data_IF_867571879058
#
_entry.id   IF_867571879058
#
_cell.length_a   1.000
_cell.length_b   1.000
_cell.length_c   1.000
_cell.angle_alpha   90.00
_cell.angle_beta   90.00
_cell.angle_gamma   90.00
#
_symmetry.space_group_name_H-M   'P 1'
#
loop_
_entity.id
_entity.type
_entity.pdbx_description
1 polymer ?
#
# COMPACT_ATOMS: atom_id res chain seq x y z
N UNK A 1 -7.71 6.23 -3.21
CA UNK A 1 -9.08 5.30 -2.72
C UNK A 1 -9.74 4.94 -3.68
N UNK A 2 -10.35 6.03 -4.07
CA UNK A 2 -11.13 5.91 -5.67
C UNK A 2 -10.75 5.46 -6.70
N UNK A 3 -10.84 4.45 -6.50
CA UNK A 3 -10.19 3.67 -8.14
C UNK A 3 -11.29 4.16 -9.77
N UNK A 4 -12.27 3.30 -8.65
CA UNK A 4 -13.17 3.73 -9.83
C UNK A 4 -14.13 4.46 -10.00
N UNK A 5 -13.55 5.58 -10.17
CA UNK A 5 -14.17 7.12 -10.02
C UNK A 5 -15.54 7.12 -8.69
N UNK A 6 -16.28 8.52 -8.59
CA UNK A 6 -17.14 8.42 -7.60
C UNK A 6 -18.76 8.10 -8.35
N UNK A 7 -19.77 8.21 -7.87
CA UNK A 7 -21.19 7.96 -8.05
C UNK A 7 -21.33 6.77 -9.22
N UNK A 8 -20.81 5.42 -8.74
CA UNK A 8 -21.81 4.59 -9.51
C UNK A 8 -22.57 3.95 -8.69
N UNK A 9 -23.44 3.97 -9.92
CA UNK A 9 -24.81 3.66 -9.22
C UNK A 9 -25.07 2.12 -8.97
N UNK A 10 -23.95 1.28 -9.52
CA UNK A 10 -24.09 -0.02 -9.32
C UNK A 10 -23.97 -0.75 -7.97
N UNK A 11 -22.63 -0.26 -7.31
CA UNK A 11 -22.13 -0.34 -6.18
C UNK A 11 -23.34 0.14 -5.16
N UNK A 12 -23.97 1.31 -5.09
CA UNK A 12 -24.94 1.91 -4.34
C UNK A 12 -26.15 0.79 -4.27
N UNK A 13 -26.86 0.52 -5.26
CA UNK A 13 -27.56 -0.51 -5.64
C UNK A 13 -27.39 -2.11 -5.14
N UNK A 14 -26.08 -2.67 -5.02
CA UNK A 14 -25.31 -3.84 -4.28
C UNK A 14 -25.79 -3.59 -2.93
N UNK A 15 -25.29 -2.41 -2.42
CA UNK A 15 -25.12 -2.11 -1.10
C UNK A 15 -26.69 -2.29 -0.30
N UNK A 16 -27.42 -1.10 -1.41
CA UNK A 16 -29.02 -1.04 -0.83
C UNK A 16 -29.84 -2.65 -0.64
N UNK A 17 -29.17 -3.37 -1.91
CA UNK A 17 -29.76 -5.05 -1.91
C UNK A 17 -29.56 -5.51 -1.00
N UNK A 18 -28.22 -5.67 -0.57
CA UNK A 18 -27.58 -6.40 0.83
C UNK A 18 -28.72 -5.77 2.05
N UNK A 19 -28.27 -4.70 2.49
CA UNK A 19 -29.52 -4.41 3.35
C UNK A 19 -30.38 -4.70 3.70
N UNK A 20 -31.17 -4.90 2.88
CA UNK A 20 -32.94 -5.48 2.53
C UNK A 20 -32.31 -6.54 3.07
N UNK A 21 -31.45 -7.80 2.48
CA UNK A 21 -31.67 -9.43 2.57
C UNK A 21 -31.15 -9.51 4.27
N UNK A 22 -29.96 -9.19 4.33
CA UNK A 22 -29.06 -9.65 5.99
C UNK A 22 -27.80 -8.29 6.24
N UNK A 23 -28.38 -7.42 7.25
CA UNK A 23 -27.41 -5.75 7.30
C UNK A 23 -26.26 -6.47 8.16
N UNK A 24 -26.31 -7.47 8.92
CA UNK A 24 -25.00 -7.85 10.11
C UNK A 24 -25.81 -9.33 10.48
N UNK A 25 -24.43 -9.88 10.78
CA UNK A 25 -24.48 -11.14 11.43
C UNK A 25 -23.09 -11.57 11.98
N UNK A 26 -23.11 -12.06 12.82
CA UNK A 26 -21.93 -12.18 14.17
C UNK A 26 -20.88 -13.16 13.82
N UNK A 27 -19.80 -13.52 13.68
CA UNK A 27 -18.91 -14.15 12.88
C UNK A 27 -18.13 -15.31 13.76
N UNK A 28 -18.36 -14.51 15.32
CA UNK A 28 -18.02 -16.08 15.79
C UNK A 28 -18.92 -16.83 15.85
N UNK A 29 -20.18 -16.98 15.50
CA UNK A 29 -21.25 -18.41 14.97
C UNK A 29 -21.65 -18.59 14.04
N UNK A 30 -21.45 -17.77 13.34
CA UNK A 30 -22.20 -17.60 11.82
C UNK A 30 -21.56 -17.19 10.77
N UNK A 31 -21.76 -17.26 9.51
CA UNK A 31 -21.01 -16.77 8.22
C UNK A 31 -22.22 -16.54 7.14
N UNK A 32 -22.02 -15.95 6.13
CA UNK A 32 -22.68 -15.53 5.35
C UNK A 32 -22.38 -15.44 4.17
N UNK A 33 -23.57 -15.93 2.94
CA UNK A 33 -23.39 -16.28 1.97
C UNK A 33 -22.15 -15.52 1.03
N UNK A 34 -22.61 -14.20 1.25
CA UNK A 34 -22.02 -12.98 0.64
C UNK A 34 -20.53 -13.18 0.99
N UNK A 35 -19.88 -13.15 2.76
CA UNK A 35 -19.24 -13.41 2.75
C UNK A 35 -18.21 -14.83 2.50
N UNK A 36 -18.93 -16.07 2.12
CA UNK A 36 -18.19 -16.69 1.43
C UNK A 36 -17.86 -16.70 0.24
N UNK A 37 -18.64 -16.22 -0.64
CA UNK A 37 -18.39 -15.43 -2.00
C UNK A 37 -17.64 -14.59 -2.22
N UNK A 38 -17.62 -13.54 -1.63
CA UNK A 38 -16.58 -12.77 -1.89
C UNK A 38 -15.55 -13.24 -1.85
N UNK A 39 -14.80 -14.14 -0.08
CA UNK A 39 -13.71 -14.64 -0.44
C UNK A 39 -13.33 -15.46 -1.19
N UNK A 40 -14.13 -16.35 -2.10
CA UNK A 40 -13.35 -17.19 -3.15
C UNK A 40 -13.06 -16.42 -4.36
N UNK A 41 -13.79 -15.05 -4.71
CA UNK A 41 -13.57 -14.40 -5.90
C UNK A 41 -12.39 -13.73 -5.70
N UNK A 42 -12.07 -13.34 -4.08
CA UNK A 42 -10.73 -12.22 -3.79
C UNK A 42 -10.00 -13.57 -4.16
N UNK A 43 -10.08 -15.05 -4.07
CA UNK A 43 -8.83 -15.44 -3.51
C UNK A 43 -8.36 -15.76 -5.10
N UNK A 44 -9.29 -15.71 -5.90
CA UNK A 44 -9.31 -16.41 -7.43
C UNK A 44 -8.06 -14.96 -7.88
N UNK A 45 -9.24 -13.65 -7.72
CA UNK A 45 -8.51 -12.38 -8.25
C UNK A 45 -7.50 -12.53 -7.66
N UNK A 46 -6.61 -12.77 -6.39
CA UNK A 46 -5.41 -12.67 -5.81
C UNK A 46 -4.12 -13.92 -6.36
N UNK A 47 -5.71 -14.77 -7.67
CA UNK A 47 -3.92 -15.90 -8.35
C UNK A 47 -3.48 -17.02 -7.43
N UNK A 48 -2.79 -18.02 -7.91
CA UNK A 48 -2.18 -19.25 -7.22
C UNK A 48 -1.77 -19.21 -6.13
N UNK A 49 -0.92 -18.02 -5.87
CA UNK A 49 -0.36 -18.20 -4.49
C UNK A 49 -1.20 -18.05 -3.22
N UNK A 50 -2.48 -17.74 -3.13
CA UNK A 50 -3.46 -17.59 -2.59
C UNK A 50 -4.77 -18.88 -3.02
N UNK A 51 -4.26 -19.91 -3.82
CA UNK A 51 -5.09 -20.99 -3.73
C UNK A 51 -5.10 -22.21 -2.88
N UNK A 52 -6.39 -22.69 -1.98
CA UNK A 52 -6.31 -22.89 -0.79
C UNK A 52 -6.07 -22.08 0.61
N UNK A 53 -6.19 -20.59 0.39
CA UNK A 53 -5.74 -19.90 1.37
C UNK A 53 -7.30 -19.68 2.05
N UNK A 54 -7.18 -18.71 3.05
CA UNK A 54 -8.72 -18.02 3.39
C UNK A 54 -8.16 -16.51 3.10
N UNK A 55 -9.60 -15.96 3.52
CA UNK A 55 -9.58 -14.48 3.60
C UNK A 55 -10.22 -14.23 5.21
N UNK A 56 -9.57 -12.97 5.89
CA UNK A 56 -10.27 -12.26 7.11
C UNK A 56 -10.60 -10.85 6.33
N UNK A 57 -12.04 -10.78 6.47
CA UNK A 57 -12.22 -8.95 6.71
C UNK A 57 -12.22 -8.39 7.86
N UNK A 58 -12.14 -7.40 7.64
CA UNK A 58 -12.00 -6.20 8.66
C UNK A 58 -12.52 -4.83 8.43
N UNK A 59 -12.93 -3.52 8.64
CA UNK A 59 -13.29 -2.88 8.76
C UNK A 59 -12.50 -1.78 8.14
N UNK A 60 -10.97 -2.12 7.85
CA UNK A 60 -10.45 -1.02 7.28
C UNK A 60 -8.90 -1.37 7.06
N UNK A 61 -7.79 -0.64 7.17
CA UNK A 61 -6.29 -0.83 6.17
C UNK A 61 -5.61 -1.45 8.04
N UNK A 62 -5.50 -0.52 9.19
CA UNK A 62 -5.16 -0.90 10.58
C UNK A 62 -6.04 -1.58 10.96
N UNK A 63 -6.95 -1.93 10.63
CA UNK A 63 -7.50 -3.38 12.01
C UNK A 63 -6.91 -4.55 10.71
N UNK A 64 -6.79 -4.41 9.10
CA UNK A 64 -6.15 -5.94 8.58
C UNK A 64 -4.74 -5.99 8.75
N UNK A 65 -4.01 -4.76 8.92
CA UNK A 65 -2.33 -4.90 9.99
C UNK A 65 -2.56 -5.63 10.79
N UNK A 66 -3.33 -5.30 12.15
CA UNK A 66 -3.60 -5.83 13.01
C UNK A 66 -3.57 -6.94 13.43
N UNK A 67 -4.88 -7.50 12.18
CA UNK A 67 -4.95 -9.33 12.07
C UNK A 67 -3.62 -9.79 11.30
N UNK A 68 -3.20 -9.12 10.58
CA UNK A 68 -1.53 -9.90 9.89
C UNK A 68 -0.59 -10.00 10.77
N UNK A 69 -0.76 -9.25 12.10
CA UNK A 69 0.19 -9.27 12.28
C UNK A 69 0.16 -10.50 13.66
N UNK A 70 -0.84 -10.32 14.41
CA UNK A 70 -1.64 -11.52 15.52
C UNK A 70 -1.44 -13.16 14.64
N UNK A 71 -1.84 -12.65 12.88
CA UNK A 71 -1.37 -13.88 12.05
C UNK A 71 -0.58 -14.59 11.84
N UNK A 72 0.65 -13.74 11.98
CA UNK A 72 2.14 -14.20 11.43
C UNK A 72 2.15 -14.42 13.41
N UNK A 73 2.00 -14.04 14.18
CA UNK A 73 2.16 -15.03 15.19
C UNK A 73 2.28 -15.56 15.77
N UNK A 74 0.60 -16.06 15.73
CA UNK A 74 -0.25 -17.51 15.66
C UNK A 74 0.42 -18.52 14.77
N UNK A 75 0.88 -18.15 13.87
CA UNK A 75 1.61 -18.90 12.80
C UNK A 75 3.07 -20.01 13.75
N UNK A 76 3.73 -18.72 14.23
CA UNK A 76 5.13 -19.15 14.18
C UNK A 76 4.83 -19.85 15.32
N UNK A 77 3.30 -19.78 16.33
CA UNK A 77 3.46 -20.54 17.85
C UNK A 77 2.47 -22.01 16.95
N UNK A 78 1.94 -22.21 16.34
CA UNK A 78 1.70 -22.99 15.72
C UNK A 78 2.88 -24.02 14.84
N UNK A 79 3.94 -23.49 14.50
CA UNK A 79 4.96 -24.23 13.84
C UNK A 79 5.84 -24.53 14.89
N UNK A 80 5.74 -24.47 16.07
CA UNK A 80 6.61 -24.79 17.29
C UNK A 80 7.94 -23.55 17.64
N UNK A 81 7.15 -22.26 17.08
CA UNK A 81 8.39 -20.97 17.35
C UNK A 81 7.63 -20.45 18.32
N UNK A 82 7.93 -20.64 19.49
CA UNK A 82 6.85 -19.75 20.14
C UNK A 82 7.37 -18.41 20.59
N UNK A 83 8.42 -18.64 20.57
CA UNK A 83 9.30 -17.46 20.77
C UNK A 83 9.13 -16.13 19.86
N UNK A 84 8.83 -16.32 18.87
CA UNK A 84 9.11 -15.48 17.29
C UNK A 84 7.79 -14.53 17.23
N UNK A 85 7.80 -13.68 17.58
CA UNK A 85 7.27 -12.52 17.88
C UNK A 85 7.08 -11.23 17.67
N UNK A 86 8.66 -10.68 16.85
CA UNK A 86 8.48 -9.19 15.94
C UNK A 86 8.67 -9.33 14.80
N UNK A 87 7.81 -8.40 14.47
CA UNK A 87 7.36 -8.32 12.72
C UNK A 87 7.99 -6.86 12.55
N UNK A 88 9.43 -6.88 11.78
CA UNK A 88 10.04 -6.25 11.21
C UNK A 88 9.94 -5.66 10.10
N UNK A 89 10.03 -4.29 9.87
CA UNK A 89 9.85 -3.20 8.79
C UNK A 89 10.83 -2.19 8.00
N UNK A 90 10.27 -1.48 7.11
CA UNK A 90 11.44 -0.20 7.19
C UNK A 90 10.85 0.90 7.28
N UNK A 91 12.03 1.84 7.89
CA UNK A 91 11.86 3.09 8.09
C UNK A 91 10.91 3.77 6.95
N UNK A 92 10.42 5.28 7.30
CA UNK A 92 9.26 5.64 6.56
C UNK A 92 7.72 5.00 5.99
N UNK A 93 8.18 3.59 6.27
CA UNK A 93 6.73 3.19 6.16
C UNK A 93 5.10 3.25 6.63
N UNK A 94 4.19 2.92 6.26
CA UNK A 94 2.85 3.56 7.29
C UNK A 94 2.33 2.32 6.50
N UNK A 95 1.77 1.69 7.40
CA UNK A 95 1.19 0.09 7.98
C UNK A 95 -0.31 0.81 9.19
N UNK A 96 -0.69 2.12 9.47
CA UNK A 96 -1.86 2.35 10.19
C UNK A 96 -1.79 3.07 11.32
N UNK A 97 -3.13 3.10 11.96
CA UNK A 97 -2.71 3.68 13.32
C UNK A 97 -3.61 3.42 14.06
N UNK A 98 -3.76 2.25 14.59
CA UNK A 98 -3.62 1.42 16.22
C UNK A 98 -2.25 1.18 16.49
N UNK A 99 -2.11 1.13 17.37
CA UNK A 99 -0.67 0.82 18.35
C UNK A 99 0.14 -0.28 17.84
N UNK A 100 -0.59 -1.60 17.47
CA UNK A 100 0.31 -2.31 16.56
C UNK A 100 0.25 -2.09 15.24
N UNK A 101 -0.31 -1.83 14.49
CA UNK A 101 0.44 -0.82 13.23
C UNK A 101 1.12 0.21 12.90
N UNK A 102 0.87 0.88 14.50
CA UNK A 102 1.70 1.89 14.60
C UNK A 102 3.64 1.70 14.85
N UNK A 103 3.13 0.51 15.75
CA UNK A 103 4.46 -0.02 15.77
C UNK A 103 5.61 -0.76 14.81
N UNK A 104 4.78 -1.09 13.96
CA UNK A 104 5.13 -1.29 12.53
C UNK A 104 5.62 -0.42 11.54
N UNK A 105 4.68 0.80 11.53
CA UNK A 105 5.11 1.51 10.94
C UNK A 105 6.12 2.47 10.85
N UNK A 106 7.21 3.28 9.83
CA UNK A 106 7.95 3.72 10.16
C UNK A 106 8.54 5.27 10.18
N UNK A 107 7.29 5.71 10.05
CA UNK A 107 7.48 7.11 9.47
C UNK A 107 7.28 7.85 10.84
N UNK A 108 8.41 8.88 11.07
CA UNK A 108 8.35 9.18 12.38
C UNK A 108 7.32 10.27 13.35
N UNK A 109 7.32 11.36 12.61
CA UNK A 109 6.15 11.95 12.25
C UNK A 109 5.08 11.59 12.78
N UNK A 110 4.64 10.46 12.50
CA UNK A 110 3.04 9.78 12.69
C UNK A 110 3.24 8.98 13.96
N UNK A 111 4.22 8.53 14.67
CA UNK A 111 4.75 7.85 15.49
C UNK A 111 5.06 8.86 16.79
N UNK A 112 5.81 9.51 16.92
CA UNK A 112 6.72 10.60 17.68
C UNK A 112 6.24 10.34 19.22
N UNK A 113 5.22 11.43 19.05
CA UNK A 113 3.86 11.33 19.93
C UNK A 113 3.12 10.02 21.10
N UNK A 114 3.32 8.96 20.16
CA UNK A 114 2.89 7.90 20.51
C UNK A 114 3.75 6.44 20.99
N UNK A 115 5.30 6.72 21.11
CA UNK A 115 5.80 5.87 21.12
C UNK A 115 5.74 5.74 22.51
N UNK A 116 5.68 6.08 23.43
CA UNK A 116 5.78 5.61 24.71
C UNK A 116 4.42 4.23 25.08
N UNK A 117 3.65 4.10 23.77
CA UNK A 117 2.37 3.63 24.27
C UNK A 117 2.89 2.58 23.41
N UNK A 118 3.77 2.57 22.51
CA UNK A 118 4.05 1.30 21.43
C UNK A 118 5.12 0.31 21.50
N UNK A 119 5.09 -1.19 21.60
CA UNK A 119 6.35 -1.89 21.57
C UNK A 119 6.91 -1.57 20.10
N UNK A 120 7.99 -0.73 20.48
CA UNK A 120 8.80 -0.86 19.12
C UNK A 120 9.50 -2.26 18.16
N UNK A 121 9.13 -1.79 17.13
CA UNK A 121 9.63 -2.92 15.91
C UNK A 121 11.16 -2.63 15.55
N UNK A 122 11.42 -3.24 14.54
CA UNK A 122 12.83 -2.89 14.00
C UNK A 122 12.81 -2.55 12.87
N UNK A 123 13.52 -1.38 12.38
CA UNK A 123 12.84 -0.74 10.93
C UNK A 123 14.62 -0.97 10.15
N UNK A 124 14.06 -0.90 9.05
CA UNK A 124 15.50 -1.35 8.23
C UNK A 124 15.42 0.38 7.02
N UNK A 125 16.28 0.37 6.32
CA UNK A 125 16.45 1.20 5.60
C UNK A 125 15.15 1.23 4.33
N UNK A 126 14.89 2.61 4.10
CA UNK A 126 14.24 1.98 2.74
C UNK A 126 14.72 2.13 1.08
N UNK A 127 14.44 1.31 0.19
CA UNK A 127 15.00 1.09 -1.13
C UNK A 127 15.03 2.57 -1.94
N UNK A 128 15.08 3.51 -1.86
CA UNK A 128 14.66 4.98 -2.36
C UNK A 128 15.66 4.76 -3.77
N UNK A 129 16.00 5.02 -4.69
CA UNK A 129 16.92 5.13 -5.72
C UNK A 129 17.43 7.18 -5.55
N UNK A 130 16.29 7.83 -6.11
CA UNK A 130 16.73 9.52 -6.10
C UNK A 130 17.31 9.43 -4.86
N UNK A 131 17.42 8.90 -3.37
CA UNK A 131 17.69 9.68 -2.31
C UNK A 131 18.89 8.56 -1.66
N UNK A 132 19.47 7.05 -3.03
CA UNK A 132 20.02 6.16 -2.49
C UNK A 132 21.20 6.51 -1.41
N UNK A 133 21.37 5.85 0.12
CA UNK A 133 22.24 5.46 0.81
C UNK A 133 23.17 5.16 0.47
N UNK A 134 23.25 4.21 -0.85
CA UNK A 134 24.55 3.33 -1.14
C UNK A 134 25.46 3.92 -2.14
N UNK A 135 25.31 4.93 -2.31
CA UNK A 135 25.91 6.10 -3.62
C UNK A 135 25.91 5.35 -5.16
N UNK A 136 25.18 4.63 -5.30
CA UNK A 136 24.42 3.75 -6.58
C UNK A 136 24.70 4.70 -7.82
N UNK A 137 26.17 4.22 -8.65
CA UNK A 137 26.36 4.49 -10.16
C UNK A 137 25.56 4.11 -10.88
N UNK A 138 25.02 2.48 -11.16
CA UNK A 138 24.78 1.90 -11.82
C UNK A 138 22.96 1.64 -12.11
N UNK A 139 22.23 3.29 -12.20
CA UNK A 139 21.04 2.70 -12.04
C UNK A 139 20.44 2.42 -11.20
N UNK A 140 20.84 2.29 -9.82
CA UNK A 140 20.73 1.43 -8.65
C UNK A 140 20.33 -0.36 -9.13
N UNK A 141 20.85 -0.74 -10.04
CA UNK A 141 20.84 -2.71 -9.73
C UNK A 141 21.92 -3.32 -8.64
N UNK A 142 22.80 -2.22 -8.29
CA UNK A 142 23.33 -3.11 -7.18
C UNK A 142 22.95 -2.87 -5.85
N UNK A 143 22.38 -1.80 -5.41
CA UNK A 143 21.96 -0.93 -4.09
C UNK A 143 20.53 -2.29 -3.67
N UNK A 144 20.26 -2.53 -4.61
CA UNK A 144 18.51 -3.21 -4.26
C UNK A 144 19.26 -4.33 -3.27
N UNK A 145 20.25 -5.12 -3.70
CA UNK A 145 21.07 -6.27 -2.39
C UNK A 145 21.55 -5.66 -1.18
N UNK A 146 21.96 -4.28 -1.46
CA UNK A 146 22.86 -3.71 0.17
C UNK A 146 20.82 -3.99 0.96
N UNK A 147 20.27 -2.63 0.50
CA UNK A 147 19.11 -2.60 1.12
C UNK A 147 18.46 -4.14 1.82
N UNK A 148 18.49 -5.39 0.56
CA UNK A 148 18.14 -6.32 1.18
C UNK A 148 18.60 -7.14 2.61
N UNK A 149 19.96 -6.86 2.59
CA UNK A 149 21.19 -6.87 3.52
C UNK A 149 20.38 -6.69 4.81
N UNK A 150 20.15 -5.59 4.70
CA UNK A 150 19.78 -5.09 6.19
C UNK A 150 18.68 -5.31 6.95
N UNK A 151 17.27 -6.17 6.34
CA UNK A 151 16.85 -7.24 6.58
C UNK A 151 17.61 -8.22 7.29
N UNK A 152 18.98 -8.90 6.70
CA UNK A 152 19.36 -9.83 7.51
C UNK A 152 19.76 -10.11 8.77
N UNK A 153 20.82 -8.84 8.88
CA UNK A 153 21.16 -8.13 9.84
C UNK A 153 20.15 -7.95 10.68
N UNK A 154 19.05 -7.49 10.66
CA UNK A 154 17.99 -7.08 11.48
C UNK A 154 17.51 -8.74 11.84
N UNK A 155 17.15 -9.57 11.24
CA UNK A 155 17.03 -10.65 12.06
C UNK A 155 18.06 -11.38 12.59
N UNK A 156 19.19 -11.41 12.38
CA UNK A 156 20.50 -11.71 13.07
C UNK A 156 20.84 -11.17 14.55
N UNK A 157 20.01 -9.93 14.39
CA UNK A 157 20.03 -8.68 15.80
C UNK A 157 18.80 -9.48 16.53
N UNK A 158 17.91 -9.87 16.29
CA UNK A 158 16.45 -10.07 16.62
C UNK A 158 16.69 -11.31 17.80
N UNK A 159 18.15 -11.94 17.65
CA UNK A 159 18.26 -13.12 18.22
C UNK A 159 16.84 -14.25 18.24
N UNK A 160 16.81 -14.28 16.85
CA UNK A 160 15.78 -15.99 17.11
C UNK A 160 14.45 -15.26 16.74
N UNK A 161 14.18 -14.01 17.72
CA UNK A 161 12.70 -13.45 17.82
C UNK A 161 11.93 -12.99 16.54
N UNK A 162 12.40 -12.97 15.34
CA UNK A 162 11.83 -12.14 13.90
C UNK A 162 10.61 -13.54 13.90
N UNK A 163 9.86 -12.82 13.56
CA UNK A 163 8.62 -13.48 13.39
C UNK A 163 7.85 -13.38 11.75
N UNK A 164 8.01 -12.05 10.88
CA UNK A 164 7.63 -11.67 9.84
C UNK A 164 8.33 -10.33 9.08
N UNK A 165 8.44 -10.06 8.49
CA UNK A 165 8.57 -8.91 7.79
C UNK A 165 7.85 -8.38 6.76
N UNK A 166 7.20 -7.01 7.42
CA UNK A 166 5.87 -6.02 6.77
C UNK A 166 6.56 -5.18 5.75
N UNK A 167 6.09 -5.23 4.41
CA UNK A 167 6.52 -4.35 3.31
C UNK A 167 5.14 -3.97 2.26
N UNK A 168 5.07 -2.64 2.01
CA UNK A 168 4.55 -1.88 0.64
C UNK A 168 5.44 -2.04 -0.52
N UNK A 169 5.00 -2.64 -1.36
CA UNK A 169 5.60 -2.88 -2.64
C UNK A 169 5.69 -1.96 -3.03
N UNK A 170 5.26 -0.70 -3.05
CA UNK A 170 5.82 0.30 -3.67
C UNK A 170 5.23 1.33 -2.38
N UNK A 171 5.83 2.15 -2.13
CA UNK A 171 5.66 3.36 -1.07
C UNK A 171 4.53 4.07 -1.10
N UNK A 172 3.75 4.20 -0.01
CA UNK A 172 2.22 4.98 0.00
C UNK A 172 2.47 6.27 -0.11
N UNK A 173 2.00 6.91 0.77
CA UNK A 173 2.03 8.48 1.13
C UNK A 173 3.10 9.24 2.00
N UNK A 174 3.79 8.12 2.44
CA UNK A 174 4.91 8.56 3.02
C UNK A 174 6.28 9.24 2.39
N UNK A 175 6.81 8.39 1.77
CA UNK A 175 7.63 8.55 0.56
C UNK A 175 7.25 8.94 -0.38
N UNK A 176 5.87 8.96 -1.12
CA UNK A 176 5.32 9.23 -2.64
C UNK A 176 6.06 8.39 -3.27
N UNK A 177 5.15 7.07 -3.30
CA UNK A 177 5.06 6.19 -4.62
C UNK A 177 6.81 6.02 -5.13
N UNK A 178 7.60 5.63 -4.12
CA UNK A 178 9.21 5.05 -4.39
C UNK A 178 9.06 3.98 -5.14
N UNK A 179 9.47 3.34 -5.86
CA UNK A 179 9.31 1.94 -6.39
C UNK A 179 10.60 1.37 -6.30
N UNK A 180 10.88 0.33 -5.35
CA UNK A 180 12.04 -0.18 -5.12
C UNK A 180 12.98 -0.41 -6.20
N UNK A 181 14.10 -0.78 -6.03
CA UNK A 181 15.25 -1.19 -7.13
C UNK A 181 15.16 -2.99 -7.43
N UNK A 182 15.53 -3.06 -8.96
CA UNK A 182 15.63 -4.14 -9.52
C UNK A 182 15.76 -5.34 -8.79
N UNK A 183 15.40 -6.73 -8.41
CA UNK A 183 16.10 -7.58 -7.21
C UNK A 183 15.52 -7.33 -5.71
N UNK A 184 15.17 -6.31 -5.48
CA UNK A 184 15.26 -6.15 -3.91
C UNK A 184 14.00 -6.58 -3.64
N UNK A 185 13.01 -6.84 -4.04
CA UNK A 185 11.86 -7.82 -3.33
C UNK A 185 12.46 -8.96 -3.66
N UNK A 186 12.67 -9.71 -4.52
CA UNK A 186 13.29 -11.02 -4.78
C UNK A 186 14.37 -11.34 -3.50
N UNK A 187 14.97 -10.71 -3.54
CA UNK A 187 16.00 -11.04 -2.18
C UNK A 187 15.30 -11.10 -1.07
N UNK A 188 14.15 -10.42 -0.83
CA UNK A 188 13.65 -9.89 0.56
C UNK A 188 12.77 -11.42 0.65
N UNK A 189 12.26 -12.04 -0.77
CA UNK A 189 11.73 -13.06 -0.48
C UNK A 189 12.73 -14.30 0.19
N UNK A 190 13.55 -14.13 -0.75
CA UNK A 190 14.55 -15.05 -0.50
C UNK A 190 15.46 -15.42 0.88
N UNK A 191 15.63 -13.96 1.81
CA UNK A 191 15.83 -14.00 3.07
C UNK A 191 14.86 -14.42 4.17
N UNK A 192 13.46 -13.60 3.87
CA UNK A 192 12.50 -14.35 4.71
C UNK A 192 12.15 -15.83 4.43
N UNK A 193 12.16 -16.55 3.38
CA UNK A 193 12.48 -18.33 3.24
C UNK A 193 13.18 -18.70 4.16
N UNK A 194 14.75 -18.67 3.92
CA UNK A 194 15.77 -19.06 4.52
C UNK A 194 15.87 -18.97 5.95
N UNK A 195 15.59 -17.64 6.61
CA UNK A 195 15.53 -17.22 7.83
C UNK A 195 13.54 -17.91 8.87
N UNK A 196 12.96 -18.73 7.81
CA UNK A 196 11.63 -18.95 8.17
C UNK A 196 10.84 -17.82 8.99
N UNK A 197 10.77 -16.91 8.48
CA UNK A 197 9.85 -16.01 8.35
C UNK A 197 8.68 -15.32 7.39
N UNK A 198 7.94 -15.01 7.87
CA UNK A 198 6.56 -14.62 7.02
C UNK A 198 6.64 -13.13 6.27
N UNK A 199 6.35 -13.35 4.76
CA UNK A 199 6.11 -11.88 4.30
C UNK A 199 4.92 -11.42 4.55
N UNK A 200 4.82 -10.33 4.73
CA UNK A 200 3.49 -10.08 4.70
C UNK A 200 3.57 -8.92 3.77
N UNK A 201 2.99 -8.62 2.71
CA UNK A 201 2.61 -7.41 1.56
C UNK A 201 1.49 -6.76 1.76
N UNK A 202 1.96 -5.37 2.34
CA UNK A 202 1.23 -4.05 2.64
C UNK A 202 0.77 -3.58 1.23
N UNK A 203 -0.58 -3.98 0.38
CA UNK A 203 -1.27 -3.57 -0.72
C UNK A 203 -2.32 -2.57 -0.19
N UNK A 204 -2.78 -2.55 1.02
CA UNK A 204 -3.35 -1.59 1.20
C UNK A 204 -3.29 -0.08 0.74
N UNK A 205 -2.54 0.75 -0.76
CA UNK A 205 -2.57 1.39 -1.66
C UNK A 205 -2.08 1.09 -2.70
N UNK A 206 -1.56 -0.23 -2.81
CA UNK A 206 -1.15 -0.35 -4.12
C UNK A 206 -1.86 -1.86 -4.97
N UNK A 207 -2.93 -2.47 -3.88
CA UNK A 207 -3.57 -3.52 -4.93
C UNK A 207 -4.86 -3.43 -5.07
N UNK A 208 -5.68 -4.20 -5.66
CA UNK A 208 -7.10 -3.82 -6.83
C UNK A 208 -6.58 -2.63 -7.79
N UNK A 209 -5.58 -3.00 -8.13
CA UNK A 209 -5.23 -2.79 -9.87
C UNK A 209 -4.37 -1.39 -9.80
N UNK A 210 -3.97 -0.73 -8.69
CA UNK A 210 -3.77 0.77 -8.98
C UNK A 210 -2.65 0.81 -9.64
N UNK A 211 -1.49 -0.38 -9.76
CA UNK A 211 -0.06 -0.08 -10.25
C UNK A 211 -0.14 -1.06 -11.67
N UNK A 212 -1.33 -1.23 -11.98
CA UNK A 212 -1.72 -1.90 -13.34
C UNK A 212 -1.56 -3.44 -13.21
N UNK A 213 -1.72 -3.96 -12.11
CA UNK A 213 -1.67 -5.27 -11.94
C UNK A 213 -2.33 -5.67 -10.72
N UNK A 214 -3.20 -6.96 -10.81
CA UNK A 214 -4.08 -7.22 -9.40
C UNK A 214 -3.71 -6.65 -8.34
N UNK A 215 -2.54 -6.96 -7.83
CA UNK A 215 -1.42 -6.64 -6.26
C UNK A 215 0.06 -6.72 -7.14
N UNK A 216 0.62 -5.11 -6.43
CA UNK A 216 1.78 -5.06 -6.70
C UNK A 216 2.82 -5.88 -6.81
N UNK A 217 2.64 -6.92 -6.17
CA UNK A 217 3.56 -8.23 -5.40
C UNK A 217 3.91 -8.68 -6.83
N UNK A 218 2.75 -9.02 -8.00
CA UNK A 218 3.01 -9.52 -9.36
C UNK A 218 4.14 -8.84 -10.25
N UNK A 219 3.85 -7.95 -10.40
CA UNK A 219 5.42 -7.06 -10.96
C UNK A 219 6.94 -7.62 -10.87
N UNK A 220 7.07 -8.17 -9.85
CA UNK A 220 8.31 -9.05 -9.42
C UNK A 220 8.16 -10.84 -9.00
N UNK A 221 6.65 -11.00 -9.08
CA UNK A 221 6.97 -12.63 -8.92
C UNK A 221 6.79 -12.78 -7.65
N UNK A 222 6.50 -11.88 -6.60
CA UNK A 222 6.71 -12.13 -5.39
C UNK A 222 5.42 -12.93 -4.42
N UNK A 223 5.90 -13.98 -3.71
CA UNK A 223 4.75 -14.56 -3.52
C UNK A 223 4.72 -14.24 -2.06
N UNK A 224 3.79 -13.47 -1.38
CA UNK A 224 3.54 -13.27 -0.01
C UNK A 224 2.62 -14.37 1.01
N UNK A 225 3.46 -14.44 2.00
CA UNK A 225 2.46 -15.04 2.73
C UNK A 225 0.85 -14.67 3.62
N UNK A 226 1.65 -13.39 3.58
CA UNK A 226 -0.38 -12.68 4.19
C UNK A 226 0.13 -11.62 2.94
N UNK A 227 -1.01 -11.36 2.53
CA UNK A 227 -1.20 -10.08 1.42
C UNK A 227 -2.08 -9.28 2.53
N UNK A 228 -2.26 -7.84 3.11
CA UNK A 228 -3.51 -7.02 3.24
C UNK A 228 -3.89 -5.94 2.10
N UNK A 229 -5.11 -6.16 2.44
CA UNK A 229 -5.61 -5.08 1.88
C UNK A 229 -6.54 -4.09 2.03
N UNK A 230 -7.32 -2.44 1.85
CA UNK A 230 -8.22 -1.96 1.74
C UNK A 230 -8.52 -0.60 0.57
N UNK A 231 -8.81 -0.10 1.11
CA UNK A 231 -8.75 1.48 0.33
C UNK A 231 -9.71 1.30 -1.23
N UNK A 232 -9.18 0.79 -2.20
CA UNK A 232 -9.25 0.44 -3.49
C UNK A 232 -10.04 -0.99 -3.15
N UNK A 233 -10.37 -1.92 -1.92
CA UNK A 233 -11.08 -3.00 -2.24
C UNK A 233 -12.42 -2.48 -2.24
N UNK A 234 -13.26 -1.54 -1.99
CA UNK A 234 -14.35 -1.06 -1.62
C UNK A 234 -14.30 0.22 -2.95
N UNK A 235 -13.32 0.78 -2.78
CA UNK A 235 -13.21 2.08 -3.65
C UNK A 235 -13.48 3.23 -2.78
N UNK A 236 -13.87 3.20 -1.31
CA UNK A 236 -14.19 4.33 -0.41
C UNK A 236 -15.78 3.96 -0.35
N UNK A 237 -16.55 3.06 -0.91
CA UNK A 237 -18.07 3.12 -0.75
C UNK A 237 -18.73 2.96 0.42
N UNK A 238 -17.82 1.55 1.49
CA UNK A 238 -18.11 0.95 2.33
C UNK A 238 -16.42 1.24 3.23
N UNK A 239 -16.15 1.39 4.36
CA UNK A 239 -15.62 0.95 5.48
C UNK A 239 -14.89 -1.15 5.14
N UNK A 240 -13.59 -1.30 4.49
CA UNK A 240 -13.83 -2.54 4.70
C UNK A 240 -12.40 -2.95 4.42
N UNK A 241 -11.53 -3.61 5.01
CA UNK A 241 -10.02 -4.54 4.82
C UNK A 241 -10.45 -5.44 4.64
N UNK A 242 -8.90 -6.31 4.09
CA UNK A 242 -8.97 -7.80 4.15
C UNK A 242 -7.60 -8.32 4.44
N UNK A 243 -7.28 -9.92 4.81
CA UNK A 243 -6.06 -9.79 4.91
C UNK A 243 -6.11 -11.58 4.28
N UNK A 244 -5.50 -11.99 3.60
CA UNK A 244 -5.54 -13.06 2.61
C UNK A 244 -4.00 -13.68 3.20
N UNK A 245 -4.67 -14.92 3.42
CA UNK A 245 -3.79 -16.18 4.27
C UNK A 245 -2.97 -17.34 2.95
N UNK A 246 -2.15 -17.34 2.85
CA UNK A 246 -1.82 -18.48 2.16
C UNK A 246 -2.02 -19.85 2.83
N UNK A 247 -2.03 -20.91 2.22
CA UNK A 247 -2.40 -22.32 1.99
C UNK A 247 -1.33 -22.68 3.20
N UNK A 248 -0.12 -22.28 3.21
CA UNK A 248 0.66 -22.69 4.10
C UNK A 248 0.33 -21.95 5.33
N UNK A 249 -0.23 -20.67 5.71
CA UNK A 249 -0.49 -19.78 6.90
C UNK A 249 -1.70 -20.60 7.61
N UNK A 250 -2.87 -21.05 6.57
CA UNK A 250 -4.07 -21.72 6.74
C UNK A 250 -4.04 -23.06 7.64
N UNK A 251 -2.97 -23.89 6.79
CA UNK A 251 -2.92 -25.15 6.98
C UNK A 251 -1.91 -25.37 8.64
N UNK A 252 -0.80 -24.50 8.86
CA UNK A 252 -0.11 -24.55 10.03
C UNK A 252 -1.82 -24.28 11.10
N UNK A 253 -2.50 -23.49 10.96
CA UNK A 253 -3.40 -23.16 11.87
C UNK A 253 -4.55 -24.19 12.00
N UNK A 254 -4.92 -24.50 10.73
CA UNK A 254 -5.89 -26.28 10.95
C UNK A 254 -5.55 -26.86 11.78
N UNK A 255 -3.97 -27.51 11.29
CA UNK A 255 -3.49 -29.05 12.23
C UNK A 255 -3.03 -28.55 13.47
N UNK A 256 -2.73 -27.10 14.00
CA UNK A 256 -2.80 -26.46 15.29
C UNK A 256 -3.56 -26.23 16.69
N UNK A 257 -4.12 -24.92 16.59
CA UNK A 257 -5.36 -24.75 17.63
C UNK A 257 -6.49 -25.05 17.07
N UNK A 258 -6.43 -25.30 15.20
CA UNK A 258 -7.82 -25.09 14.87
C UNK A 258 -8.49 -24.03 14.34
N UNK A 259 -7.95 -22.79 15.15
CA UNK A 259 -8.75 -21.99 14.51
C UNK A 259 -7.75 -20.51 14.73
N UNK A 260 -8.42 -19.42 14.37
CA UNK A 260 -7.26 -18.35 14.04
C UNK A 260 -7.93 -17.45 15.54
N UNK A 261 -7.30 -16.93 16.51
CA UNK A 261 -7.53 -16.49 17.92
C UNK A 261 -7.91 -14.46 17.68
N UNK A 262 -8.69 -14.82 17.12
CA UNK A 262 -9.14 -12.84 16.82
C UNK A 262 -10.42 -12.74 16.34
N UNK A 263 -10.78 -11.72 16.53
CA UNK A 263 -12.07 -10.63 15.89
C UNK A 263 -12.36 -9.45 16.44
N UNK A 264 -13.24 -8.90 15.75
CA UNK A 264 -13.84 -7.27 15.77
C UNK A 264 -15.15 -7.56 15.57
N UNK A 265 -15.93 -7.11 16.27
CA UNK A 265 -17.64 -6.98 16.22
C UNK A 265 -18.30 -6.53 14.62
N UNK A 266 -17.31 -5.94 13.90
CA UNK A 266 -17.97 -6.06 12.34
C UNK A 266 -17.05 -6.71 11.38
N UNK A 267 -16.33 -7.63 11.63
CA UNK A 267 -15.78 -8.45 10.64
C UNK A 267 -17.01 -8.78 9.67
N UNK A 268 -16.33 -8.83 8.51
CA UNK A 268 -16.93 -9.58 7.84
C UNK A 268 -18.84 -9.11 7.44
N UNK A 269 -18.64 -7.92 7.40
CA UNK A 269 -20.15 -6.92 7.72
C UNK A 269 -21.14 -7.01 6.49
N UNK A 270 -21.67 -7.74 6.17
CA UNK A 270 -22.52 -8.25 4.91
C UNK A 270 -22.73 -6.96 3.77
N UNK A 271 -22.89 -5.72 4.04
CA UNK A 271 -23.26 -4.44 3.11
C UNK A 271 -21.96 -3.73 2.95
N UNK A 272 -20.87 -4.13 3.63
CA UNK A 272 -19.36 -3.57 2.93
C UNK A 272 -18.97 -4.83 2.11
N UNK A 273 -18.88 -5.82 2.64
CA UNK A 273 -18.82 -6.99 1.40
C UNK A 273 -19.55 -7.04 -0.13
N UNK A 274 -20.85 -6.97 -0.04
CA UNK A 274 -21.62 -6.50 -1.01
C UNK A 274 -21.11 -5.26 -1.98
N UNK A 275 -20.75 -3.99 -1.26
CA UNK A 275 -19.44 -3.16 -1.83
C UNK A 275 -18.58 -3.55 -2.52
N UNK A 276 -17.14 -4.37 -1.36
CA UNK A 276 -16.55 -4.72 -2.23
C UNK A 276 -16.03 -5.45 -3.55
N UNK A 277 -17.76 -6.76 -3.55
CA UNK A 277 -17.62 -7.26 -4.59
C UNK A 277 -18.07 -6.68 -5.43
N UNK A 278 -19.17 -5.67 -5.77
CA UNK A 278 -19.54 -5.29 -6.43
C UNK A 278 -18.40 -4.02 -7.06
N UNK A 279 -17.42 -3.89 -6.51
CA UNK A 279 -16.47 -2.99 -7.14
C UNK A 279 -15.26 -3.99 -7.83
N UNK A 280 -15.09 -5.44 -7.22
CA UNK A 280 -14.54 -6.01 -7.91
C UNK A 280 -14.41 -6.44 -9.20
N UNK A 281 -15.99 -6.60 -9.30
CA UNK A 281 -16.80 -7.17 -10.80
C UNK A 281 -16.84 -5.64 -11.25
N UNK A 282 -17.20 -4.25 -11.05
CA UNK A 282 -16.85 -3.60 -11.71
C UNK A 282 -15.67 -3.08 -12.66
N UNK A 283 -14.30 -3.37 -11.80
CA UNK A 283 -13.21 -3.34 -11.79
C UNK A 283 -12.59 -4.12 -13.10
N UNK A 284 -13.17 -5.76 -13.07
CA UNK A 284 -13.25 -6.55 -14.15
C UNK A 284 -13.92 -6.05 -15.43
N UNK A 285 -15.10 -5.84 -15.48
CA UNK A 285 -16.09 -5.25 -16.37
C UNK A 285 -15.99 -4.19 -17.17
N UNK A 286 -14.91 -3.60 -16.50
CA UNK A 286 -14.44 -2.62 -16.88
C UNK A 286 -12.68 -2.70 -17.63
N UNK A 287 -12.23 -3.41 -17.33
CA UNK A 287 -10.78 -3.65 -17.82
C UNK A 287 -9.83 -2.78 -16.98
N UNK A 288 -10.39 -2.38 -15.73
CA UNK A 288 -9.16 -1.07 -15.13
C UNK A 288 -7.94 -1.57 -14.74
N UNK A 289 -8.13 -2.79 -14.35
CA UNK A 289 -6.29 -3.15 -14.36
C UNK A 289 -5.73 -2.76 -15.05
N UNK A 290 -6.11 -3.25 -16.52
CA UNK A 290 -5.43 -2.64 -17.56
C UNK A 290 -5.47 -1.37 -18.02
N UNK A 291 -6.27 -0.60 -17.97
CA UNK A 291 -5.96 1.03 -17.52
C UNK A 291 -5.00 1.41 -16.84
N UNK A 292 -4.52 1.03 -16.23
CA UNK A 292 -3.91 0.80 -14.76
C UNK A 292 -2.32 0.64 -15.27
N UNK A 293 -2.39 0.20 -16.62
CA UNK A 293 -0.77 -0.74 -16.63
C UNK A 293 0.33 0.52 -17.30
N UNK A 294 0.45 1.10 -17.10
CA UNK A 294 2.13 2.33 -17.70
C UNK A 294 2.48 2.01 -18.74
N UNK A 295 3.07 0.37 -18.67
CA UNK A 295 3.55 0.07 -20.35
C UNK A 295 2.14 -0.70 -21.24
N UNK A 296 1.25 -0.23 -20.92
CA UNK A 296 0.19 -0.97 -22.03
C UNK A 296 -0.03 0.44 -22.64
N UNK A 297 0.40 1.05 -24.09
CA UNK A 297 0.17 2.01 -24.92
C UNK A 297 -1.23 2.24 -24.92
N UNK A 298 -1.87 3.75 -24.95
CA UNK A 298 -2.85 4.08 -24.92
C UNK A 298 -3.71 4.26 -23.45
N UNK A 299 -3.12 3.39 -22.32
CA UNK A 299 -3.52 3.67 -20.93
C UNK A 299 -3.96 4.53 -20.62
N UNK A 300 -4.73 4.96 -19.36
CA UNK A 300 -4.55 5.59 -18.72
C UNK A 300 -3.54 6.54 -17.83
N UNK A 301 -2.85 4.93 -17.59
CA UNK A 301 -1.29 5.24 -16.78
C UNK A 301 -0.14 5.69 -17.55
N UNK A 302 -0.49 5.46 -18.81
CA UNK A 302 0.27 5.48 -19.75
C UNK A 302 0.65 7.27 -20.32
N UNK A 303 -0.81 7.58 -20.66
CA UNK A 303 -1.06 9.04 -20.75
C UNK A 303 -1.12 9.88 -19.76
N UNK A 304 -1.03 9.60 -17.91
CA UNK A 304 -0.42 9.85 -17.31
C UNK A 304 0.39 10.37 -16.89
N UNK A 305 1.50 9.04 -16.76
CA UNK A 305 3.33 8.82 -16.97
C UNK A 305 3.87 10.32 -17.76
N UNK A 306 2.94 10.24 -18.82
CA UNK A 306 3.71 10.82 -20.11
C UNK A 306 3.92 12.15 -19.74
N UNK A 307 2.29 12.81 -19.65
CA UNK A 307 1.83 13.87 -19.35
C UNK A 307 2.49 14.33 -18.25
N UNK A 308 2.78 14.19 -16.82
CA UNK A 308 3.75 14.13 -15.70
C UNK A 308 5.30 14.34 -16.26
N UNK A 309 5.96 14.06 -17.51
CA UNK A 309 7.16 13.82 -17.43
C UNK A 309 7.75 15.42 -17.92
N UNK A 310 7.23 16.30 -18.10
CA UNK A 310 7.43 17.60 -18.70
C UNK A 310 7.61 18.25 -17.13
N UNK A 311 7.19 17.92 -16.14
CA UNK A 311 7.34 18.55 -14.63
C UNK A 311 8.68 18.71 -14.08
N UNK A 312 9.47 18.18 -14.68
CA UNK A 312 10.58 17.51 -15.05
C UNK A 312 11.80 18.62 -14.94
N UNK A 313 11.13 19.16 -15.88
CA UNK A 313 11.72 20.66 -16.29
C UNK A 313 11.89 21.46 -15.13
N UNK A 314 11.00 21.61 -14.13
CA UNK A 314 10.86 22.95 -13.19
C UNK A 314 12.02 22.75 -12.82
N UNK A 315 12.62 23.81 -12.20
CA UNK A 315 13.70 24.03 -11.34
C UNK A 315 13.47 23.28 -9.80
N UNK A 316 11.80 23.49 -9.44
CA UNK A 316 11.76 23.08 -8.15
C UNK A 316 11.00 21.33 -8.04
N UNK A 317 11.33 20.90 -9.20
CA UNK A 317 10.86 19.64 -9.41
C UNK A 317 11.74 18.61 -9.70
N UNK A 318 12.28 18.07 -8.20
CA UNK A 318 13.29 16.83 -8.00
C UNK A 318 13.06 15.50 -8.80
N UNK A 319 12.06 14.81 -8.67
CA UNK A 319 11.72 13.48 -9.11
C UNK A 319 10.47 13.68 -9.59
N UNK A 320 9.78 12.69 -10.67
CA UNK A 320 8.16 12.62 -10.88
C UNK A 320 8.58 10.85 -10.70
N UNK A 321 8.16 10.01 -9.86
CA UNK A 321 8.06 8.57 -9.93
C UNK A 321 6.97 7.84 -9.91
N UNK A 322 6.44 6.88 -10.21
CA UNK A 322 5.13 6.07 -9.80
C UNK A 322 5.33 4.78 -10.55
N UNK A 323 4.02 4.03 -10.85
CA UNK A 323 3.97 2.61 -10.83
C UNK A 323 2.35 2.77 -11.51
N UNK A 324 1.83 2.66 -12.72
CA UNK A 324 0.72 2.75 -12.74
C UNK A 324 -0.28 4.16 -12.45
N UNK A 325 -1.35 4.26 -11.35
CA UNK A 325 -1.82 5.18 -11.14
C UNK A 325 -1.48 5.13 -10.37
N UNK A 326 -0.47 5.41 -9.32
CA UNK A 326 0.56 5.72 -7.91
C UNK A 326 1.74 6.06 -8.73
N UNK A 327 1.79 7.57 -8.68
CA UNK A 327 2.63 8.62 -9.27
C UNK A 327 2.91 9.48 -7.82
N UNK A 328 4.04 10.18 -7.79
CA UNK A 328 4.62 11.11 -6.92
C UNK A 328 5.64 12.50 -7.41
N UNK A 329 5.52 13.14 -7.52
CA UNK A 329 6.47 14.66 -7.66
C UNK A 329 7.37 15.17 -6.36
N UNK A 330 8.34 15.03 -6.30
CA UNK A 330 8.84 15.15 -5.36
C UNK A 330 9.75 16.44 -5.58
N UNK A 331 9.63 17.82 -4.43
CA UNK A 331 9.85 19.21 -4.55
C UNK A 331 11.09 19.25 -4.02
N UNK A 332 11.88 19.66 -4.17
CA UNK A 332 13.78 20.09 -4.13
C UNK A 332 13.91 22.01 -4.01
N UNK A 333 14.53 22.48 -3.35
CA UNK A 333 15.04 23.85 -3.09
C UNK A 333 16.55 24.26 -4.30
N UNK A 334 16.44 22.88 -4.44
CA UNK A 334 17.83 22.90 -5.64
C UNK A 334 18.21 21.32 -6.12
N UNK A 335 18.11 21.41 -7.32
CA UNK A 335 17.94 20.08 -8.11
C UNK A 335 19.59 19.32 -8.52
N UNK A 336 20.41 20.24 -8.01
CA UNK A 336 22.32 20.07 -8.26
C UNK A 336 22.26 18.66 -6.81
N UNK A 337 21.82 19.45 -5.70
CA UNK A 337 21.61 18.66 -4.26
C UNK A 337 21.02 18.03 -3.75
N UNK A 338 19.77 18.00 -5.07
CA UNK A 338 18.89 17.72 -4.36
C UNK A 338 18.01 18.38 -2.86
N UNK A 339 18.79 19.59 -2.23
CA UNK A 339 18.26 20.18 -0.89
C UNK A 339 16.99 20.09 -1.12
N UNK A 340 16.16 19.82 0.24
CA UNK A 340 14.88 20.35 0.36
C UNK A 340 14.42 21.14 0.81
N UNK A 341 13.19 21.79 0.15
CA UNK A 341 12.82 22.82 1.04
C UNK A 341 12.69 23.36 2.57
N UNK A 342 12.77 24.74 3.22
CA UNK A 342 12.76 24.32 4.63
C UNK A 342 11.51 23.89 5.02
N UNK A 343 11.63 22.97 6.03
CA UNK A 343 10.36 22.25 6.54
C UNK A 343 8.91 23.26 6.62
N UNK A 344 9.60 24.01 7.36
CA UNK A 344 8.55 25.78 7.81
C UNK A 344 7.63 26.10 6.36
N UNK A 345 8.59 25.97 5.32
CA UNK A 345 8.06 26.27 3.95
C UNK A 345 6.77 26.20 3.33
N UNK A 346 6.64 24.07 3.89
CA UNK A 346 5.71 24.05 3.62
C UNK A 346 4.88 23.98 2.00
N UNK A 347 5.71 23.60 1.02
CA UNK A 347 6.25 23.98 -0.34
C UNK A 347 5.02 23.01 -1.17
N UNK A 348 4.65 21.47 -0.80
CA UNK A 348 4.30 20.77 -1.17
C UNK A 348 2.61 21.23 -0.42
N UNK A 349 2.18 21.72 0.65
CA UNK A 349 1.11 22.21 1.01
C UNK A 349 0.53 23.74 0.13
N UNK A 350 1.33 24.61 -0.23
CA UNK A 350 1.35 25.63 -0.67
C UNK A 350 0.79 24.85 -2.32
N UNK A 351 1.38 24.35 -2.72
CA UNK A 351 1.35 23.92 -3.97
C UNK A 351 -0.06 23.10 -4.06
N UNK A 352 -0.88 22.63 -3.55
CA UNK A 352 -1.68 21.63 -2.91
C UNK A 352 -2.96 22.79 -3.43
N UNK A 353 -2.94 23.45 -2.34
CA UNK A 353 -3.96 25.10 -2.06
C UNK A 353 -3.94 25.68 -3.08
N UNK A 354 -2.77 25.84 -3.92
CA UNK A 354 -3.11 26.89 -5.85
C UNK A 354 -3.91 25.68 -6.34
N UNK A 355 -3.48 24.34 -6.34
CA UNK A 355 -4.20 22.85 -7.78
C UNK A 355 -5.36 23.45 -6.69
N UNK A 356 -6.28 23.16 -5.85
CA UNK A 356 -7.42 23.37 -5.25
C UNK A 356 -8.16 24.53 -5.65
N UNK A 357 -7.69 26.13 -5.50
CA UNK A 357 -7.72 27.10 -6.49
C UNK A 357 -8.15 27.56 -7.97
N UNK A 358 -7.76 26.20 -8.52
CA UNK A 358 -7.85 25.74 -9.93
C UNK A 358 -8.71 24.42 -10.16
N UNK A 359 -9.49 23.89 -9.17
CA UNK A 359 -10.24 22.79 -8.83
C UNK A 359 -9.68 21.22 -9.07
N UNK A 360 -8.43 21.98 -8.80
CA UNK A 360 -7.84 19.86 -9.02
C UNK A 360 -7.15 19.85 -7.20
N UNK A 361 -8.07 18.72 -6.47
CA UNK A 361 -7.50 18.22 -6.01
C UNK A 361 -6.35 17.34 -5.86
N UNK A 362 -4.82 17.40 -5.03
CA UNK A 362 -4.06 16.68 -4.88
C UNK A 362 -3.76 16.40 -3.32
N UNK A 363 -2.97 15.39 -3.34
CA UNK A 363 -2.34 14.85 -1.62
C UNK A 363 -1.41 15.41 -1.32
N UNK A 364 -0.72 16.71 -0.55
CA UNK A 364 0.33 17.12 -0.51
C UNK A 364 0.82 16.26 0.80
N UNK A 365 2.45 15.92 1.02
CA UNK A 365 3.31 15.22 2.19
C UNK A 365 4.46 15.71 2.44
N UNK A 366 4.97 16.18 3.56
CA UNK A 366 6.07 16.30 4.21
C UNK A 366 6.69 15.21 4.86
N UNK A 367 8.60 15.20 4.94
CA UNK A 367 8.84 14.04 5.33
C UNK A 367 9.58 13.17 4.61
N UNK A 368 9.36 13.33 3.39
CA UNK A 368 10.02 12.12 2.36
C UNK A 368 11.48 12.04 2.39
N UNK A 369 12.62 12.38 3.21
CA UNK A 369 13.67 12.77 3.55
C UNK A 369 14.12 12.23 4.49
N UNK A 370 13.89 12.98 5.58
CA UNK A 370 14.24 11.95 7.11
C UNK A 370 13.23 12.01 7.96
N UNK A 371 11.75 11.97 7.83
CA UNK A 371 10.90 12.10 8.13
C UNK A 371 10.15 13.27 9.15
N UNK A 372 11.04 14.33 8.42
CA UNK A 372 10.77 15.67 9.02
C UNK A 372 10.87 16.51 7.52
N UNK A 373 12.21 16.67 6.62
CA UNK A 373 12.06 17.48 5.56
C UNK A 373 11.76 16.66 4.29
N UNK A 374 11.34 16.90 3.42
CA UNK A 374 11.26 17.00 2.13
C UNK A 374 9.81 17.46 1.96
N UNK A 375 9.42 17.62 0.68
CA UNK A 375 7.90 18.07 -0.18
C UNK A 375 7.76 17.21 -1.43
N UNK A 376 6.75 16.73 -0.92
CA UNK A 376 5.89 15.91 -2.21
C UNK A 376 4.19 16.01 -2.50
N UNK A 377 3.88 15.50 -3.43
CA UNK A 377 2.85 15.47 -3.87
C UNK A 377 2.36 13.72 -4.19
N UNK A 378 0.89 13.00 -3.83
CA UNK A 378 0.70 11.94 -4.87
C UNK A 378 -0.15 12.72 -5.51
N UNK A 379 -0.27 11.83 -6.91
CA UNK A 379 -0.88 12.11 -7.70
C UNK A 379 -1.36 10.63 -8.21
N UNK A 380 -3.03 10.30 -7.71
CA UNK A 380 -3.63 9.10 -7.84
C UNK A 380 -4.88 9.21 -8.60
N UNK A 381 -5.34 9.52 -9.28
CA UNK A 381 -6.28 9.76 -10.07
C UNK A 381 -7.16 7.97 -10.28
N UNK A 382 -8.79 8.23 -10.30
CA UNK A 382 -8.89 7.17 -10.80
C UNK A 382 -8.78 6.79 -12.35
N UNK A 383 -9.23 5.23 -12.41
CA UNK A 383 -8.88 4.49 -13.40
C UNK A 383 -9.88 4.92 -14.83
N UNK A 384 -10.62 5.53 -14.37
CA UNK A 384 -11.97 6.41 -15.62
C UNK A 384 -11.11 7.20 -16.47
N UNK A 385 -10.79 7.94 -16.46
CA UNK A 385 -10.32 9.30 -16.57
C UNK A 385 -9.93 9.23 -17.58
N UNK A 386 -10.34 10.59 -18.53
CA UNK A 386 -10.25 10.38 -20.30
C UNK A 386 -8.83 11.29 -20.33
N UNK A 387 -8.49 10.99 -21.30
CA UNK A 387 -7.18 11.87 -22.10
C UNK A 387 -6.82 13.14 -21.58
N UNK A 388 -8.16 13.76 -22.16
CA UNK A 388 -8.58 15.34 -21.92
C UNK A 388 -8.64 15.76 -19.98
N UNK A 389 -9.16 14.92 -19.31
CA UNK A 389 -8.82 15.17 -18.34
C UNK A 389 -7.96 15.04 -17.62
N UNK A 390 -6.79 14.20 -17.72
CA UNK A 390 -5.41 13.96 -17.42
C UNK A 390 -4.58 15.28 -17.97
N UNK A 391 -4.60 15.97 -19.20
CA UNK A 391 -4.10 16.96 -19.50
C UNK A 391 -4.46 18.10 -18.80
N UNK A 392 -5.87 18.48 -18.73
CA UNK A 392 -6.47 19.66 -18.01
C UNK A 392 -5.92 19.76 -16.51
N UNK A 393 -5.96 18.30 -15.69
CA UNK A 393 -5.19 17.93 -14.43
C UNK A 393 -3.49 18.35 -14.46
N UNK A 394 -2.84 17.93 -14.93
CA UNK A 394 -1.23 18.41 -15.47
C UNK A 394 -1.53 19.55 -15.49
N UNK A 395 -2.02 20.28 -16.24
CA UNK A 395 -1.83 21.96 -17.05
C UNK A 395 -1.84 22.34 -15.63
N UNK A 396 -3.25 22.19 -14.80
CA UNK A 396 -3.44 23.02 -13.51
C UNK A 396 -2.47 22.44 -12.72
N UNK A 397 -1.98 21.50 -12.37
CA UNK A 397 -0.89 21.02 -11.55
C UNK A 397 0.27 21.84 -11.77
N UNK A 398 0.52 22.12 -13.13
CA UNK A 398 1.52 22.94 -13.84
C UNK A 398 1.94 24.32 -12.94
N UNK A 399 0.44 25.03 -12.97
CA UNK A 399 0.62 26.25 -12.95
C UNK A 399 0.12 26.55 -11.52
N UNK A 400 -0.14 25.76 -10.77
CA UNK A 400 0.04 25.47 -9.36
C UNK A 400 1.42 25.18 -8.60
N UNK A 401 2.42 24.81 -9.13
CA UNK A 401 4.02 24.53 -9.23
C UNK A 401 4.68 25.95 -9.25
N UNK A 402 4.17 26.57 -10.36
CA UNK A 402 5.07 27.62 -10.88
C UNK A 402 4.31 28.86 -9.75
N UNK A 403 3.05 29.01 -9.12
CA UNK A 403 2.61 29.78 -8.50
C UNK A 403 3.08 29.42 -7.25
N UNK A 404 3.12 28.59 -6.71
CA UNK A 404 3.55 28.55 -5.36
C UNK A 404 5.31 28.80 -5.40
N UNK A 405 5.70 28.67 -6.01
CA UNK A 405 7.32 29.43 -6.16
C UNK A 405 7.31 30.96 -6.23
N UNK A 406 6.70 31.38 -6.33
CA UNK A 406 6.34 32.99 -7.09
C UNK A 406 5.96 33.68 -5.89
N UNK A 407 5.47 33.04 -4.77
CA UNK A 407 5.06 33.34 -2.97
C UNK A 407 6.46 33.53 -2.26
#
# INVERSE_FOLDING_TARGET
MNFIGHGVTEIAAAMAAQARQLEFVHTSQFTSSIAEQYARELLDFAGPNFQGGAVYFTCGGSEAIETALKLARQYQAEVGQPWRHQVLSRNQSYHGSTLGALAVSGNQRRRELYLPMVRESAHIGYPYCYRCAYDCTDSCRSCGQEYARELEAAIENSQGQAAAFIAEPVSGATLGAVVPPPGYLQAIVDICQRHGILLIADEVMTGMGRTGRKFAVEHWSVPPDILVTAKGLSSGYAPLGAVLASARVVDAIAQGTGSFVHGFTYNAHPVSLAAGRAVLQYLEKLNLVEAADSQRAGSVAAILHSALEPLRDSPTVGDVRGLGLLCAIEFVADKSTKAPFAHTMNFAGRVASAAAERGLLVYPMQGCVDGISGDHLLVAPPAILSAEQIQWSVQQLRAAIEGARSQ
#
